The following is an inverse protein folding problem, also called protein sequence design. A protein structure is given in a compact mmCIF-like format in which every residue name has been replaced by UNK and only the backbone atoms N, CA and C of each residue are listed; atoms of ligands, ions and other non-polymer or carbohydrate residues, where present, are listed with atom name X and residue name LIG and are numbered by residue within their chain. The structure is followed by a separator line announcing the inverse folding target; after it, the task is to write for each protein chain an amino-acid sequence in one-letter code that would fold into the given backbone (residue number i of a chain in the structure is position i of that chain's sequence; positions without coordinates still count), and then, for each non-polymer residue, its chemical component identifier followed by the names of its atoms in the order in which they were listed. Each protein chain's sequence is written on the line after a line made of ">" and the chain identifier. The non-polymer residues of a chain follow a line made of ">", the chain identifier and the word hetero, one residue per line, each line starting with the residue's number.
data_IF_720611844999
#
_entry.id   IF_720611844999
#
_cell.length_a   1.000
_cell.length_b   1.000
_cell.length_c   1.000
_cell.angle_alpha   90.00
_cell.angle_beta   90.00
_cell.angle_gamma   90.00
#
_symmetry.space_group_name_H-M   'P 1'
#
loop_
_entity.id
_entity.type
_entity.pdbx_description
1 polymer ?
#
# COMPACT_ATOMS: atom_id res chain seq x y z
N UNK A 1 -13.35 11.58 5.79
CA UNK A 1 -12.22 10.25 5.63
C UNK A 1 -11.06 10.55 4.24
N UNK A 2 -10.25 10.04 4.15
CA UNK A 2 -9.49 10.04 2.79
C UNK A 2 -9.51 8.28 1.62
N UNK A 3 -10.23 8.64 0.67
CA UNK A 3 -9.73 7.61 -0.02
C UNK A 3 -9.00 6.70 -0.33
N UNK A 4 -8.50 5.53 -0.74
CA UNK A 4 -7.60 5.12 -0.84
C UNK A 4 -7.57 3.85 -1.58
N UNK A 5 -6.51 3.58 -3.10
CA UNK A 5 -6.23 2.53 -3.68
C UNK A 5 -6.16 1.17 -2.69
N UNK A 6 -6.78 0.04 -2.96
CA UNK A 6 -6.49 -1.07 -2.19
C UNK A 6 -6.14 -2.12 -3.85
N UNK A 7 -5.27 -2.85 -4.25
CA UNK A 7 -5.02 -3.60 -4.87
C UNK A 7 -5.78 -4.85 -4.82
N UNK A 8 -6.11 -5.48 -5.57
CA UNK A 8 -7.00 -6.29 -5.98
C UNK A 8 -6.72 -7.36 -4.87
N UNK A 9 -5.39 -7.97 -4.90
CA UNK A 9 -4.82 -9.14 -4.32
C UNK A 9 -5.61 -9.31 -2.51
N UNK A 10 -4.92 -8.00 -2.34
CA UNK A 10 -5.45 -7.42 -1.06
C UNK A 10 -6.61 -7.22 -0.66
N UNK A 11 -7.22 -6.87 -1.34
CA UNK A 11 -8.67 -6.76 -1.40
C UNK A 11 -9.48 -7.95 -1.38
N UNK A 12 -9.07 -8.83 -1.54
CA UNK A 12 -9.43 -10.19 -1.36
C UNK A 12 -9.38 -10.55 0.25
N UNK A 13 -8.24 -10.33 -0.03
CA UNK A 13 -7.69 -10.99 1.54
C UNK A 13 -8.45 -10.17 3.01
N UNK A 14 -8.58 -9.14 2.78
CA UNK A 14 -9.45 -8.36 3.47
C UNK A 14 -10.68 -8.74 3.62
N UNK A 15 -11.87 -8.71 2.20
CA UNK A 15 -12.98 -9.06 2.55
C UNK A 15 -13.09 -10.78 2.97
N UNK A 16 -12.34 -11.86 3.01
CA UNK A 16 -12.07 -12.92 3.66
C UNK A 16 -12.16 -12.83 5.13
N UNK A 17 -11.20 -11.31 5.34
CA UNK A 17 -11.02 -10.76 7.33
C UNK A 17 -12.41 -10.83 7.62
N UNK A 18 -13.29 -9.70 6.73
CA UNK A 18 -14.32 -8.74 7.18
C UNK A 18 -15.51 -10.12 7.13
N UNK A 19 -15.26 -11.09 6.56
CA UNK A 19 -16.36 -12.39 6.61
C UNK A 19 -16.34 -12.87 7.45
N UNK A 20 -15.42 -12.99 7.78
CA UNK A 20 -14.67 -14.25 9.50
C UNK A 20 -15.08 -13.64 10.86
N UNK A 21 -14.16 -12.41 10.27
CA UNK A 21 -14.29 -11.84 11.83
C UNK A 21 -14.73 -10.18 12.33
N UNK A 22 -15.58 -9.70 11.21
CA UNK A 22 -16.04 -8.21 11.68
C UNK A 22 -17.80 -8.47 11.62
N UNK A 23 -18.17 -7.78 12.82
CA UNK A 23 -19.70 -7.75 12.84
C UNK A 23 -19.98 -6.70 11.85
N UNK A 24 -21.28 -7.19 11.20
CA UNK A 24 -21.76 -6.52 10.09
C UNK A 24 -22.48 -4.91 10.62
N UNK A 25 -21.99 -4.19 11.85
CA UNK A 25 -22.57 -3.48 11.83
C UNK A 25 -21.57 -2.10 11.40
N UNK A 26 -22.13 -1.15 10.75
CA UNK A 26 -21.78 -0.26 10.03
C UNK A 26 -20.23 0.48 10.60
N UNK A 27 -19.95 0.85 11.88
CA UNK A 27 -19.45 0.74 12.59
C UNK A 27 -17.83 -0.07 13.33
N UNK A 28 -18.79 -1.28 13.26
CA UNK A 28 -17.77 -2.21 13.25
C UNK A 28 -16.44 -2.14 13.37
N UNK A 29 -15.77 -2.71 13.96
CA UNK A 29 -13.99 -2.56 14.31
C UNK A 29 -13.60 -3.52 12.99
N UNK A 30 -12.97 -2.96 11.97
CA UNK A 30 -12.02 -3.78 11.01
C UNK A 30 -11.24 -4.80 11.80
N UNK A 31 -10.27 -4.41 12.26
CA UNK A 31 -9.19 -5.02 13.15
C UNK A 31 -9.01 -5.20 14.43
N UNK A 32 -9.12 -5.58 15.68
CA UNK A 32 -9.47 -5.90 17.16
C UNK A 32 -8.43 -7.06 17.57
N UNK A 33 -8.78 -6.94 18.75
CA UNK A 33 -8.02 -8.19 19.65
C UNK A 33 -9.05 -9.22 19.08
N UNK A 34 -8.42 -10.00 20.24
CA UNK A 34 -9.38 -11.47 20.30
C UNK A 34 -10.29 -11.33 21.49
N UNK A 35 -10.44 -10.21 22.33
CA UNK A 35 -11.39 -9.97 23.03
C UNK A 35 -12.63 -9.00 22.17
N UNK A 36 -12.21 -8.13 20.85
CA UNK A 36 -12.70 -7.77 20.17
C UNK A 36 -12.45 -5.78 20.82
N UNK A 37 -11.59 -5.68 21.02
CA UNK A 37 -11.63 -4.18 21.88
C UNK A 37 -10.63 -3.92 20.44
N UNK A 38 -9.90 -2.75 20.93
CA UNK A 38 -8.68 -2.08 19.86
C UNK A 38 -7.55 -3.00 19.82
N UNK A 39 -7.13 -3.02 18.77
CA UNK A 39 -5.76 -3.35 18.51
C UNK A 39 -4.67 -3.22 19.17
N UNK A 40 -4.23 -3.09 20.01
CA UNK A 40 -2.44 -2.81 20.55
C UNK A 40 -1.39 -3.14 19.47
N UNK A 41 -0.88 -1.80 19.57
CA UNK A 41 0.26 -1.81 18.59
C UNK A 41 1.52 -2.88 19.14
N UNK A 42 1.54 -2.75 20.24
CA UNK A 42 2.62 -3.48 20.83
C UNK A 42 2.23 -5.16 20.74
N UNK A 43 1.19 -5.68 20.94
CA UNK A 43 1.11 -6.88 20.75
C UNK A 43 0.83 -7.25 19.26
N UNK A 44 0.45 -6.34 18.52
CA UNK A 44 0.57 -6.25 16.52
C UNK A 44 1.78 -6.58 16.48
N UNK A 45 2.79 -5.90 16.78
CA UNK A 45 4.19 -6.16 16.35
C UNK A 45 4.94 -7.44 17.42
N UNK A 46 4.63 -7.85 18.50
CA UNK A 46 5.00 -8.95 18.71
C UNK A 46 4.66 -10.33 18.24
N UNK A 47 3.41 -10.22 18.04
CA UNK A 47 3.05 -11.79 17.94
C UNK A 47 2.21 -11.90 16.50
N UNK A 48 2.85 -10.81 15.68
CA UNK A 48 2.08 -10.93 14.19
C UNK A 48 3.18 -10.47 13.29
N UNK A 49 3.69 -9.38 13.36
CA UNK A 49 4.02 -8.56 12.94
C UNK A 49 5.86 -9.62 12.51
N UNK A 50 6.48 -9.73 13.65
CA UNK A 50 7.48 -10.11 13.97
C UNK A 50 8.47 -11.55 13.58
N UNK A 51 7.01 -12.24 13.76
CA UNK A 51 6.72 -13.77 12.97
C UNK A 51 6.73 -13.90 11.51
N UNK A 52 5.53 -13.11 11.32
CA UNK A 52 5.73 -12.97 9.75
C UNK A 52 6.66 -12.17 9.06
N UNK A 53 7.55 -11.31 9.61
CA UNK A 53 8.39 -10.89 9.05
C UNK A 53 9.73 -11.57 9.12
N UNK A 54 10.01 -12.62 9.97
CA UNK A 54 11.02 -13.79 10.16
C UNK A 54 10.58 -14.76 9.25
N UNK A 55 9.24 -15.12 9.06
CA UNK A 55 9.21 -15.97 8.15
C UNK A 55 9.66 -15.80 6.65
N UNK A 56 8.84 -14.38 6.17
CA UNK A 56 9.08 -14.02 4.83
C UNK A 56 10.74 -13.44 4.47
N UNK A 57 11.36 -13.24 5.68
CA UNK A 57 12.45 -12.65 5.66
C UNK A 57 13.60 -13.02 6.57
N UNK A 58 14.46 -14.32 6.59
CA UNK A 58 14.64 -14.94 7.34
C UNK A 58 16.36 -14.01 7.40
N UNK A 59 17.01 -15.10 8.44
CA UNK A 59 18.02 -14.19 8.71
C UNK A 59 19.09 -13.81 7.65
N UNK A 60 19.46 -13.27 7.46
CA UNK A 60 20.71 -12.27 6.28
C UNK A 60 19.92 -12.13 5.11
N UNK A 61 18.00 -11.72 4.76
CA UNK A 61 17.70 -10.97 3.83
C UNK A 61 17.86 -9.74 4.27
N UNK A 62 17.71 -8.97 3.53
CA UNK A 62 17.91 -6.91 3.02
C UNK A 62 16.62 -6.60 4.07
N UNK A 63 15.47 -7.36 3.94
CA UNK A 63 14.53 -6.96 4.70
C UNK A 63 14.35 -7.68 6.12
N UNK A 64 15.07 -8.44 6.59
CA UNK A 64 15.07 -9.08 7.84
C UNK A 64 14.56 -8.03 8.98
N UNK A 65 15.00 -7.09 8.54
CA UNK A 65 14.75 -5.82 9.95
C UNK A 65 14.12 -4.56 9.94
N UNK A 66 13.11 -5.19 8.48
CA UNK A 66 12.28 -4.04 7.99
C UNK A 66 11.09 -3.92 8.96
N UNK A 67 10.60 -2.26 9.14
CA UNK A 67 9.26 -2.29 9.69
C UNK A 67 7.97 -2.20 8.76
N UNK A 68 7.23 -1.74 9.47
CA UNK A 68 5.77 -2.15 9.14
C UNK A 68 5.36 -0.74 8.14
N UNK A 69 6.34 0.13 8.96
CA UNK A 69 6.29 1.47 7.66
C UNK A 69 6.76 1.82 6.80
N UNK A 70 7.63 0.92 6.04
CA UNK A 70 8.20 0.68 5.04
C UNK A 70 7.55 0.56 3.94
N UNK A 71 6.34 -0.47 4.59
CA UNK A 71 5.05 -0.59 3.25
C UNK A 71 4.55 -0.17 3.04
N UNK A 72 4.09 1.22 3.58
CA UNK A 72 3.60 2.71 3.66
C UNK A 72 5.01 3.15 2.32
N UNK A 73 6.27 3.11 2.55
CA UNK A 73 6.84 3.65 1.29
C UNK A 73 6.79 2.81 -0.14
N UNK A 74 6.48 1.57 0.30
CA UNK A 74 6.64 0.61 -0.98
C UNK A 74 5.24 0.41 -1.63
N UNK A 75 4.21 0.54 -0.87
CA UNK A 75 2.99 0.91 -1.86
C UNK A 75 3.10 2.34 -2.57
N UNK A 76 3.50 3.48 -2.07
CA UNK A 76 3.79 4.74 -3.00
C UNK A 76 4.39 3.99 -3.94
N UNK A 77 6.01 3.62 -4.12
CA UNK A 77 6.99 3.69 -5.16
C UNK A 77 5.77 2.62 -6.04
N UNK A 78 5.28 1.56 -5.62
CA UNK A 78 4.33 0.69 -6.80
C UNK A 78 3.42 1.80 -7.27
N UNK A 79 2.54 2.38 -6.89
CA UNK A 79 1.94 3.64 -7.44
C UNK A 79 2.72 4.17 -8.43
N UNK A 80 3.59 4.83 -8.26
CA UNK A 80 4.71 5.89 -9.12
C UNK A 80 4.82 5.11 -9.89
N UNK A 81 5.87 3.76 -10.05
CA UNK A 81 6.31 3.12 -10.94
C UNK A 81 4.81 2.64 -11.94
N UNK A 82 3.50 2.30 -11.56
CA UNK A 82 2.33 2.10 -11.99
C UNK A 82 1.78 3.29 -13.26
N UNK A 83 2.86 4.84 -12.95
CA UNK A 83 2.33 5.84 -13.54
C UNK A 83 1.31 6.84 -12.94
N UNK A 84 1.17 6.72 -11.68
CA UNK A 84 0.02 7.29 -10.98
C UNK A 84 0.59 8.63 -10.34
N UNK A 85 -0.48 9.17 -10.77
CA UNK A 85 0.36 10.83 -10.44
C UNK A 85 0.67 11.13 -9.49
N UNK A 86 1.71 12.06 -9.22
CA UNK A 86 2.21 12.60 -7.93
C UNK A 86 1.17 12.85 -6.84
N UNK A 87 0.20 13.88 -7.26
CA UNK A 87 -0.66 14.19 -6.59
C UNK A 87 -1.94 13.28 -5.89
N UNK A 88 -1.63 12.43 -6.84
CA UNK A 88 -2.74 10.98 -6.82
C UNK A 88 -2.60 10.29 -5.37
N UNK A 89 -1.00 10.10 -5.59
CA UNK A 89 -0.45 8.88 -4.67
C UNK A 89 -0.34 10.02 -3.45
N UNK A 90 0.18 11.05 -3.47
CA UNK A 90 0.09 12.12 -2.19
C UNK A 90 -1.36 11.66 -1.82
N UNK A 91 -2.56 11.81 -2.03
CA UNK A 91 -3.58 11.91 -1.69
C UNK A 91 -3.78 10.38 -0.90
N UNK A 92 -3.50 9.56 -1.72
CA UNK A 92 -4.12 8.27 -1.44
C UNK A 92 -2.83 8.20 0.12
N UNK A 93 -1.53 8.16 0.04
CA UNK A 93 -1.14 7.91 0.66
C UNK A 93 -1.55 9.18 2.07
N UNK A 94 -2.04 9.93 1.95
CA UNK A 94 -2.98 11.52 2.31
C UNK A 94 -0.73 12.28 3.20
N UNK A 95 -0.14 12.47 2.48
CA UNK A 95 1.03 13.12 2.66
C UNK A 95 -0.01 14.82 2.29
N UNK A 96 0.22 15.78 3.69
CA UNK A 96 0.25 16.61 3.51
C UNK A 96 0.53 17.58 2.87
N UNK A 97 1.74 17.43 2.05
CA UNK A 97 2.33 18.53 1.02
C UNK A 97 3.00 17.57 -0.21
N UNK A 98 2.59 18.06 -1.27
CA UNK A 98 3.41 17.38 -2.43
C UNK A 98 4.62 16.95 -2.42
N UNK A 99 5.33 18.25 -2.26
CA UNK A 99 6.42 19.00 -2.31
C UNK A 99 7.46 17.94 -1.45
N UNK A 100 7.20 17.96 -0.39
CA UNK A 100 7.69 16.92 0.67
C UNK A 100 7.46 15.57 0.08
N UNK A 101 6.79 14.97 -0.51
CA UNK A 101 6.44 13.65 -0.98
C UNK A 101 7.57 13.51 -1.95
N UNK A 102 7.75 14.69 -3.19
CA UNK A 102 8.80 14.62 -4.17
C UNK A 102 10.02 14.23 -3.62
N UNK A 103 10.72 15.23 -2.97
CA UNK A 103 12.15 15.15 -2.12
C UNK A 103 12.27 13.96 -1.76
N UNK A 104 11.12 13.25 -0.95
CA UNK A 104 11.31 11.52 -0.78
C UNK A 104 11.97 10.66 -1.88
N UNK A 105 10.86 10.82 -3.25
CA UNK A 105 10.67 9.78 -4.21
C UNK A 105 11.49 9.82 -5.06
N UNK A 106 11.65 11.23 -5.36
CA UNK A 106 12.93 12.30 -6.95
C UNK A 106 13.84 11.18 -6.92
N UNK A 107 14.54 11.02 -5.68
CA UNK A 107 15.98 9.83 -6.20
C UNK A 107 15.89 8.79 -5.45
N UNK A 108 14.59 8.07 -5.39
CA UNK A 108 14.07 6.84 -5.08
C UNK A 108 13.20 6.33 -6.59
N UNK A 109 13.67 7.09 -7.38
CA UNK A 109 12.79 5.83 -8.59
C UNK A 109 13.15 6.43 -9.89
N UNK A 110 14.62 5.72 -9.72
CA UNK A 110 15.75 5.77 -11.06
C UNK A 110 14.94 5.08 -12.16
N UNK A 111 15.11 5.58 -13.26
CA UNK A 111 14.85 5.55 -14.68
C UNK A 111 13.65 5.78 -14.80
N UNK A 112 12.66 6.70 -14.25
CA UNK A 112 11.56 7.76 -14.35
C UNK A 112 11.44 7.97 -15.71
N UNK A 113 12.53 8.61 -16.44
CA UNK A 113 12.75 8.65 -18.25
C UNK A 113 11.83 7.77 -18.58
N UNK A 114 12.54 6.46 -18.53
CA UNK A 114 13.10 5.19 -19.48
C UNK A 114 11.21 4.82 -19.19
N UNK A 115 10.80 4.96 -17.99
CA UNK A 115 9.73 4.51 -17.62
C UNK A 115 8.57 4.92 -18.55
N UNK A 116 8.69 6.63 -18.79
CA UNK A 116 8.03 7.77 -19.67
C UNK A 116 8.13 7.52 -20.81
N UNK A 117 8.89 7.01 -20.84
CA UNK A 117 9.48 7.10 -22.68
C UNK A 117 8.62 5.55 -23.28
N UNK A 118 8.39 4.62 -22.39
CA UNK A 118 7.86 3.11 -22.31
C UNK A 118 6.34 3.01 -22.91
N UNK A 119 5.99 3.87 -21.57
CA UNK A 119 4.37 4.99 -21.67
C UNK A 119 3.97 5.51 -22.68
N UNK A 120 5.18 6.67 -23.61
CA UNK A 120 4.65 7.39 -24.79
C UNK A 120 4.46 6.65 -25.75
N UNK A 121 5.88 5.28 -25.78
CA UNK A 121 5.65 5.07 -27.05
C UNK A 121 4.47 3.49 -27.06
N UNK A 122 3.94 3.50 -26.08
CA UNK A 122 2.91 2.27 -26.20
C UNK A 122 1.47 3.01 -26.84
N UNK A 123 1.13 2.47 -28.16
CA UNK A 123 -0.01 3.08 -29.07
C UNK A 123 -1.19 3.35 -28.60
N UNK A 124 -1.74 4.54 -27.81
CA UNK A 124 -2.37 4.71 -27.33
C UNK A 124 -3.64 4.10 -28.06
N UNK A 125 -4.37 2.59 -27.22
CA UNK A 125 -5.87 1.80 -27.93
C UNK A 125 -6.65 2.67 -27.61
N UNK A 126 -7.27 3.36 -28.91
CA UNK A 126 -8.37 4.06 -28.71
C UNK A 126 -9.31 3.40 -28.23
N UNK A 127 -10.02 3.79 -27.18
CA UNK A 127 -11.05 3.83 -26.48
C UNK A 127 -12.39 3.59 -27.56
N UNK A 128 -12.68 2.81 -28.42
CA UNK A 128 -13.18 2.90 -29.65
C UNK A 128 -14.35 3.02 -28.42
N UNK A 129 -15.18 4.19 -29.20
CA UNK A 129 -17.14 4.04 -28.56
C UNK A 129 -17.55 3.25 -28.59
N UNK A 130 -18.55 2.68 -27.67
CA UNK A 130 -19.89 1.89 -27.78
C UNK A 130 -21.02 3.09 -28.24
N UNK A 131 -21.17 3.16 -28.70
CA UNK A 131 -22.16 3.77 -29.28
C UNK A 131 -23.79 3.24 -29.35
#
# INVERSE_FOLDING_TARGET
>A
GRRTYLPPAEASILRVHLERFCARAADARVFTSTTGRHLDTGHLQERAWRPARELAFPDGHRLHRVGRHAFRHLAVTRWLRAGVPLRTAARWGGWNDVATMLRWYESRLPGDDLFAASRMSTPVQAVASQC
#
